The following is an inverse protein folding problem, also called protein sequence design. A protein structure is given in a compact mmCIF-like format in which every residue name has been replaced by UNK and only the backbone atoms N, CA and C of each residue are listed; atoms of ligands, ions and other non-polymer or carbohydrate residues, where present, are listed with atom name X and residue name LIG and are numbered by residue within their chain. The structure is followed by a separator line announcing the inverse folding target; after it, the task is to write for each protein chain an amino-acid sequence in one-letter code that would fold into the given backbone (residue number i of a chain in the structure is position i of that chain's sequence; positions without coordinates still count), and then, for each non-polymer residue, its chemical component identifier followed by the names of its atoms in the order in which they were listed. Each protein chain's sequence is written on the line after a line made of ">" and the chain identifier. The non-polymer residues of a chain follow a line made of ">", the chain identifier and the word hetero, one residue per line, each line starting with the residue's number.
data_IF_139717999930
#
_entry.id   IF_139717999930
#
_cell.length_a   1.000
_cell.length_b   1.000
_cell.length_c   1.000
_cell.angle_alpha   90.00
_cell.angle_beta   90.00
_cell.angle_gamma   90.00
#
_symmetry.space_group_name_H-M   'P 1'
#
loop_
_entity.id
_entity.type
_entity.pdbx_description
1 polymer ?
#
# COMPACT_ATOMS: atom_id res chain seq x y z
N UNK A 1 22.06 -21.32 70.55
CA UNK A 1 21.84 -20.23 69.81
C UNK A 1 22.02 -19.57 68.40
N UNK A 2 20.70 -19.78 67.59
CA UNK A 2 20.97 -20.28 66.26
C UNK A 2 20.66 -18.83 65.57
N UNK A 3 21.03 -17.83 65.11
CA UNK A 3 20.87 -16.90 64.47
C UNK A 3 20.70 -17.09 62.70
N UNK A 4 19.19 -17.38 62.48
CA UNK A 4 18.80 -17.91 61.55
C UNK A 4 19.13 -16.69 60.38
N UNK A 5 19.56 -16.58 59.28
CA UNK A 5 19.57 -15.35 58.31
C UNK A 5 18.55 -15.45 57.13
N UNK A 6 17.63 -14.45 57.52
CA UNK A 6 16.97 -14.21 56.35
C UNK A 6 17.14 -13.19 55.37
N UNK A 7 16.91 -13.10 54.04
CA UNK A 7 16.96 -12.35 53.13
C UNK A 7 17.63 -12.73 51.62
N UNK A 8 18.23 -13.86 51.25
CA UNK A 8 18.64 -13.95 50.21
C UNK A 8 17.92 -14.26 49.05
N UNK A 9 16.90 -15.10 49.13
CA UNK A 9 15.48 -15.26 48.25
C UNK A 9 15.21 -14.52 47.87
N UNK A 10 14.43 -13.15 48.62
CA UNK A 10 13.62 -12.06 48.35
C UNK A 10 14.02 -11.23 47.59
N UNK A 11 15.63 -10.83 47.13
CA UNK A 11 16.20 -9.80 46.05
C UNK A 11 16.46 -10.63 44.98
N UNK A 12 16.54 -11.76 44.92
CA UNK A 12 16.67 -12.48 43.39
C UNK A 12 15.27 -13.00 42.97
N UNK A 13 14.36 -12.70 43.60
CA UNK A 13 12.85 -12.86 42.84
C UNK A 13 12.63 -11.31 42.30
N UNK A 14 12.89 -10.01 42.92
CA UNK A 14 12.55 -8.59 42.49
C UNK A 14 13.61 -8.47 41.42
N UNK A 15 14.72 -9.18 41.50
CA UNK A 15 16.02 -8.64 40.39
C UNK A 15 15.39 -9.49 39.18
N UNK A 16 14.75 -10.59 39.21
CA UNK A 16 14.37 -11.33 37.96
C UNK A 16 13.00 -10.86 37.66
N UNK A 17 11.79 -9.97 38.39
CA UNK A 17 11.16 -9.72 37.52
C UNK A 17 11.17 -8.28 37.04
N UNK A 18 12.15 -7.05 37.48
CA UNK A 18 12.34 -6.17 36.65
C UNK A 18 13.14 -6.28 35.51
N UNK A 19 14.25 -7.71 35.16
CA UNK A 19 15.06 -8.10 34.07
C UNK A 19 13.72 -8.60 33.24
N UNK A 20 12.68 -9.06 33.61
CA UNK A 20 11.82 -9.22 32.89
C UNK A 20 11.17 -8.16 31.87
N UNK A 21 10.64 -7.12 32.42
CA UNK A 21 10.44 -5.98 32.60
C UNK A 21 11.12 -4.78 31.32
N UNK A 22 12.39 -5.17 31.14
CA UNK A 22 13.11 -4.37 30.63
C UNK A 22 13.24 -4.96 28.94
N UNK A 23 12.64 -6.06 28.46
CA UNK A 23 12.95 -7.19 28.22
C UNK A 23 11.00 -6.82 27.07
N UNK A 24 10.33 -6.27 27.47
CA UNK A 24 9.47 -5.50 26.76
C UNK A 24 9.70 -4.51 25.80
N UNK A 25 10.31 -5.22 24.54
CA UNK A 25 11.09 -4.30 23.48
C UNK A 25 9.97 -3.38 22.85
N UNK A 26 10.09 -2.20 22.68
CA UNK A 26 8.92 -1.30 22.22
C UNK A 26 8.61 -1.78 20.56
N UNK A 27 7.42 -2.37 20.52
CA UNK A 27 6.87 -3.65 19.41
C UNK A 27 7.05 -2.02 18.42
N UNK A 28 7.86 -2.32 17.01
CA UNK A 28 7.46 -1.01 16.27
C UNK A 28 5.88 -1.66 15.78
N UNK A 29 4.97 -0.30 15.95
CA UNK A 29 4.18 -1.09 15.29
C UNK A 29 3.94 -1.19 13.43
N UNK A 30 3.32 -2.23 13.48
CA UNK A 30 3.12 -2.96 12.25
C UNK A 30 2.49 -2.17 11.52
N UNK A 31 3.29 -1.98 10.16
CA UNK A 31 2.11 -1.76 9.23
C UNK A 31 0.71 -2.62 9.21
N UNK A 32 -0.91 -2.34 8.18
CA UNK A 32 -1.81 -4.05 7.93
C UNK A 32 -1.03 -4.40 7.59
N UNK A 33 -1.92 -5.56 7.22
CA UNK A 33 -1.14 -6.89 6.57
C UNK A 33 -2.07 -6.45 5.01
N UNK A 34 -1.19 -5.75 4.50
CA UNK A 34 -2.08 -5.04 3.18
C UNK A 34 -1.49 -6.05 1.85
N UNK A 35 -0.73 -7.26 2.25
CA UNK A 35 -0.12 -8.00 1.42
C UNK A 35 -0.91 -8.55 -0.05
N UNK A 36 -2.33 -8.38 -0.25
CA UNK A 36 -2.87 -8.91 -1.48
C UNK A 36 -4.25 -7.72 -2.22
N UNK A 37 -4.14 -7.84 -3.41
CA UNK A 37 -5.46 -7.07 -3.70
C UNK A 37 -6.52 -8.16 -3.29
N UNK A 38 -7.48 -7.00 -2.74
CA UNK A 38 -9.15 -7.82 -2.40
C UNK A 38 -10.05 -7.15 -3.48
N UNK A 39 -10.72 -8.48 -4.38
CA UNK A 39 -11.52 -8.40 -5.10
C UNK A 39 -13.06 -8.10 -3.85
N UNK A 40 -14.26 -7.65 -4.41
CA UNK A 40 -15.09 -7.78 -3.12
C UNK A 40 -16.19 -8.55 -3.77
N UNK A 41 -16.61 -9.22 -2.89
CA UNK A 41 -17.52 -10.18 -3.77
C UNK A 41 -18.29 -9.98 -4.23
N UNK A 42 -19.07 -8.93 -4.15
CA UNK A 42 -19.83 -8.16 -5.22
C UNK A 42 -19.63 -7.28 -5.79
N UNK A 43 -18.65 -7.46 -6.30
CA UNK A 43 -17.17 -6.45 -7.16
C UNK A 43 -18.23 -6.86 -8.82
N UNK A 44 -18.81 -5.45 -9.72
CA UNK A 44 -18.95 -5.81 -10.93
C UNK A 44 -17.73 -6.16 -11.81
N UNK A 45 -17.87 -7.30 -12.27
CA UNK A 45 -16.99 -7.99 -13.35
C UNK A 45 -17.33 -8.09 -14.70
N UNK A 46 -16.72 -7.29 -15.19
CA UNK A 46 -17.17 -7.43 -16.90
C UNK A 46 -15.52 -7.60 -17.60
N UNK A 47 -15.81 -8.70 -18.02
CA UNK A 47 -14.17 -9.39 -18.64
C UNK A 47 -14.00 -10.66 -18.62
N UNK A 48 -12.95 -11.44 -19.22
CA UNK A 48 -13.09 -12.89 -18.72
C UNK A 48 -12.14 -12.81 -17.51
N UNK A 49 -12.11 -13.93 -17.17
CA UNK A 49 -11.83 -14.85 -15.53
C UNK A 49 -9.37 -14.78 -15.37
N UNK A 50 -9.24 -14.41 -16.88
CA UNK A 50 -7.84 -14.39 -17.31
C UNK A 50 -7.85 -13.31 -17.35
N UNK A 51 -8.43 -12.27 -17.98
CA UNK A 51 -7.78 -10.95 -17.81
C UNK A 51 -7.86 -10.00 -16.39
N UNK A 52 -8.67 -10.41 -15.70
CA UNK A 52 -9.15 -10.15 -13.99
C UNK A 52 -8.12 -10.58 -13.22
N UNK A 53 -7.76 -11.93 -13.56
CA UNK A 53 -6.64 -12.72 -12.74
C UNK A 53 -4.82 -11.80 -12.84
N UNK A 54 -4.92 -11.29 -14.09
CA UNK A 54 -3.60 -10.92 -15.04
C UNK A 54 -3.75 -9.59 -14.34
N UNK A 55 -4.97 -8.60 -14.37
CA UNK A 55 -5.03 -7.44 -13.77
C UNK A 55 -4.75 -7.58 -12.10
N UNK A 56 -5.04 -8.52 -11.09
CA UNK A 56 -5.08 -8.47 -9.96
C UNK A 56 -3.72 -8.95 -9.44
N UNK A 57 -3.22 -9.96 -10.43
CA UNK A 57 -1.73 -10.18 -10.69
C UNK A 57 -0.76 -9.05 -10.72
N UNK A 58 -0.83 -7.75 -11.42
CA UNK A 58 -0.23 -7.02 -12.15
C UNK A 58 -0.10 -5.92 -10.90
N UNK A 59 -0.85 -5.57 -10.05
CA UNK A 59 -1.22 -4.79 -8.39
C UNK A 59 -0.58 -5.54 -7.46
N UNK A 60 -0.54 -6.63 -7.47
CA UNK A 60 0.09 -7.63 -6.53
C UNK A 60 1.43 -7.65 -6.27
N UNK A 61 1.92 -7.64 -7.60
CA UNK A 61 3.68 -7.08 -7.69
C UNK A 61 3.87 -6.01 -7.57
N UNK A 62 3.21 -5.14 -7.93
CA UNK A 62 3.61 -3.23 -7.45
C UNK A 62 3.19 -3.27 -5.64
N UNK A 63 2.67 -4.22 -5.12
CA UNK A 63 2.72 -4.79 -3.89
C UNK A 63 4.05 -5.25 -3.14
N UNK A 64 3.67 -6.33 -4.13
CA UNK A 64 5.55 -7.18 -3.53
C UNK A 64 6.80 -6.14 -4.03
N UNK A 65 6.08 -5.08 -4.83
CA UNK A 65 7.50 -4.13 -4.86
C UNK A 65 7.47 -2.89 -4.12
N UNK A 66 6.43 -2.34 -3.55
CA UNK A 66 6.45 -1.30 -2.75
C UNK A 66 7.38 -1.82 -1.42
N UNK A 67 6.75 -3.21 -0.84
CA UNK A 67 7.39 -3.78 0.15
C UNK A 67 8.76 -4.15 0.44
N UNK A 68 9.31 -4.72 -1.29
CA UNK A 68 10.81 -4.81 -1.20
C UNK A 68 11.46 -3.31 -1.40
N UNK A 69 10.98 -2.19 -1.43
CA UNK A 69 11.20 -0.97 -2.12
C UNK A 69 11.70 -1.15 -3.04
N UNK A 70 11.45 -1.62 -4.27
CA UNK A 70 12.26 -1.99 -5.70
C UNK A 70 11.46 -0.63 -6.62
N UNK A 71 12.09 0.50 -6.58
CA UNK A 71 11.25 1.40 -7.67
C UNK A 71 10.93 1.37 -9.21
N UNK A 72 12.07 0.49 -9.67
CA UNK A 72 11.64 -0.03 -10.58
C UNK A 72 10.84 -0.87 -11.43
N UNK A 73 10.53 -2.24 -9.86
CA UNK A 73 9.38 -2.81 -10.12
C UNK A 73 8.20 -2.50 -9.99
N UNK A 74 8.08 -1.45 -9.32
CA UNK A 74 7.08 -0.64 -8.69
C UNK A 74 6.43 0.37 -9.84
N UNK A 75 7.53 1.11 -10.29
CA UNK A 75 7.39 1.46 -11.75
C UNK A 75 6.95 0.99 -12.74
N UNK A 76 7.11 -0.29 -12.87
CA UNK A 76 6.67 -1.37 -14.02
C UNK A 76 4.79 -1.31 -14.02
N UNK A 77 4.22 -1.08 -12.80
CA UNK A 77 2.87 -1.10 -12.68
C UNK A 77 2.26 -0.07 -13.56
N UNK A 78 2.88 1.18 -13.98
CA UNK A 78 2.97 2.42 -14.76
C UNK A 78 3.30 2.02 -16.21
N UNK A 79 2.14 3.11 -16.72
CA UNK A 79 2.21 2.62 -18.67
C UNK A 79 2.66 4.50 -18.68
N UNK A 80 3.71 3.99 -20.25
CA UNK A 80 4.58 4.82 -20.08
C UNK A 80 4.09 6.24 -20.62
N UNK A 81 2.77 6.08 -21.27
CA UNK A 81 1.94 7.23 -21.20
C UNK A 81 1.43 7.64 -20.30
N UNK A 82 0.99 7.39 -18.87
CA UNK A 82 0.54 7.80 -18.03
C UNK A 82 0.46 9.13 -17.48
N UNK A 83 -0.88 9.43 -17.20
CA UNK A 83 -1.09 11.21 -17.16
C UNK A 83 -2.55 10.82 -15.88
N UNK A 84 -2.10 12.12 -15.36
CA UNK A 84 -2.84 12.51 -14.33
C UNK A 84 -2.80 13.23 -13.34
N UNK A 85 -3.77 14.36 -13.17
CA UNK A 85 -3.47 16.22 -13.15
C UNK A 85 -2.21 16.73 -13.20
N UNK A 86 -1.70 16.36 -14.74
CA UNK A 86 -0.25 16.72 -15.39
C UNK A 86 0.95 15.85 -14.93
N UNK A 87 0.35 14.90 -13.71
CA UNK A 87 1.71 14.19 -13.79
C UNK A 87 1.75 13.20 -14.57
N UNK A 88 3.25 12.90 -14.68
CA UNK A 88 3.54 12.02 -16.03
C UNK A 88 4.22 10.77 -15.16
N UNK A 89 4.55 9.49 -15.87
CA UNK A 89 5.23 8.13 -15.27
C UNK A 89 6.67 8.70 -14.15
N UNK A 90 7.53 9.87 -14.97
CA UNK A 90 8.71 9.83 -14.53
C UNK A 90 8.09 10.76 -12.99
N UNK A 91 7.17 11.65 -13.03
CA UNK A 91 6.93 12.70 -11.82
C UNK A 91 6.64 11.79 -10.79
N UNK A 92 6.06 10.26 -10.90
CA UNK A 92 5.35 9.51 -10.03
C UNK A 92 6.24 8.72 -9.62
N UNK A 93 7.97 8.97 -10.47
CA UNK A 93 8.94 8.18 -10.06
C UNK A 93 9.83 9.13 -8.86
N UNK A 94 9.71 10.38 -9.44
CA UNK A 94 10.36 11.21 -8.32
C UNK A 94 9.45 10.89 -6.72
N UNK A 95 7.82 10.59 -6.64
CA UNK A 95 7.14 10.91 -5.66
C UNK A 95 7.68 9.53 -5.01
N UNK A 96 7.51 8.37 -5.56
CA UNK A 96 7.94 7.05 -4.77
C UNK A 96 9.44 7.28 -4.04
N UNK A 97 10.37 7.70 -5.12
CA UNK A 97 11.73 7.88 -4.46
C UNK A 97 11.62 8.90 -2.86
N UNK A 98 10.88 10.30 -3.08
CA UNK A 98 10.69 10.54 -2.07
C UNK A 98 9.87 9.72 -1.04
N UNK A 99 9.08 9.30 -1.07
CA UNK A 99 8.33 8.12 -0.22
C UNK A 99 9.45 7.20 0.39
N UNK A 100 10.46 6.22 -0.50
CA UNK A 100 11.15 5.45 -0.03
C UNK A 100 12.03 6.33 1.26
N UNK A 101 12.44 7.59 0.90
CA UNK A 101 13.67 8.28 1.71
C UNK A 101 12.67 9.02 3.10
N UNK A 102 11.49 8.78 2.83
CA UNK A 102 11.13 9.55 4.01
C UNK A 102 10.27 8.29 5.56
N UNK A 103 9.85 7.36 4.43
CA UNK A 103 9.54 6.23 5.65
C UNK A 103 10.26 4.62 5.55
N UNK A 104 10.67 4.18 6.46
CA UNK A 104 11.33 3.21 6.47
C UNK A 104 10.47 1.64 5.97
N UNK A 105 8.89 1.94 6.05
CA UNK A 105 8.20 0.31 5.30
C UNK A 105 7.12 1.75 5.02
N UNK A 106 6.80 0.70 3.84
CA UNK A 106 5.21 1.61 3.34
C UNK A 106 4.42 -0.22 3.09
N UNK A 107 3.22 0.21 3.10
CA UNK A 107 1.70 -0.74 2.58
C UNK A 107 0.86 -0.22 1.88
N UNK A 108 0.19 -0.88 1.31
CA UNK A 108 -1.03 -0.22 0.82
C UNK A 108 -1.80 -1.28 1.26
N UNK A 109 -3.76 -0.25 0.77
CA UNK A 109 -4.59 -1.63 0.93
C UNK A 109 -5.35 -1.37 -0.24
N UNK A 110 -6.23 -2.28 -1.24
CA UNK A 110 -6.97 -2.60 -2.42
C UNK A 110 -7.78 -3.26 -2.41
N UNK A 111 -9.34 -2.62 -2.24
CA UNK A 111 -10.90 -3.52 -2.66
C UNK A 111 -11.08 -3.31 -3.64
N UNK A 112 -10.97 -3.41 -4.75
CA UNK A 112 -11.83 -3.70 -6.52
C UNK A 112 -12.91 -3.87 -6.21
N UNK A 113 -14.23 -2.52 -6.11
CA UNK A 113 -15.15 -2.65 -6.03
C UNK A 113 -16.14 -3.27 -7.55
N UNK A 114 -14.91 -2.38 -8.75
CA UNK A 114 -15.70 -2.82 -10.30
C UNK A 114 -14.18 -3.22 -10.64
N UNK A 115 -14.71 -4.45 -12.19
CA UNK A 115 -13.41 -4.22 -13.11
C UNK A 115 -14.43 -4.50 -14.57
N UNK A 116 -14.27 -3.92 -14.96
CA UNK A 116 -14.80 -3.89 -16.75
C UNK A 116 -13.96 -3.45 -17.58
N UNK A 117 -13.77 -5.03 -18.36
CA UNK A 117 -12.57 -4.78 -19.18
C UNK A 117 -13.57 -4.76 -20.57
N UNK A 118 -12.75 -3.53 -21.63
CA UNK A 118 -12.66 -3.40 -22.77
C UNK A 118 -12.08 -3.30 -23.74
N UNK A 119 -12.31 -1.99 -24.95
CA UNK A 119 -11.25 -1.62 -25.71
C UNK A 119 -11.26 -3.12 -26.79
N UNK A 120 -10.21 -2.95 -27.72
CA UNK A 120 -10.38 -3.96 -28.84
C UNK A 120 -9.10 -5.21 -28.63
N UNK A 121 -9.03 -6.48 -29.18
CA UNK A 121 -8.60 -7.19 -29.00
C UNK A 121 -7.04 -7.16 -28.92
N UNK A 122 -6.65 -5.86 -29.58
CA UNK A 122 -5.23 -5.60 -30.03
C UNK A 122 -4.76 -4.39 -29.15
N UNK A 123 -5.68 -3.72 -28.11
CA UNK A 123 -5.74 -2.77 -27.47
C UNK A 123 -6.54 -2.85 -26.14
N UNK A 124 -6.31 -3.89 -25.65
CA UNK A 124 -7.31 -4.00 -24.32
C UNK A 124 -7.25 -2.68 -23.43
N UNK A 125 -7.97 -2.65 -23.01
CA UNK A 125 -8.13 -1.47 -21.75
C UNK A 125 -9.38 -1.70 -20.27
N UNK A 126 -8.79 -1.32 -18.98
CA UNK A 126 -10.18 -1.85 -18.31
C UNK A 126 -10.04 -0.53 -17.30
N UNK A 127 -11.12 -0.36 -16.63
CA UNK A 127 -11.61 0.14 -15.47
C UNK A 127 -11.78 -0.24 -14.61
N UNK A 128 -11.20 0.19 -13.40
CA UNK A 128 -11.27 -0.53 -11.88
C UNK A 128 -11.25 0.39 -10.98
N UNK A 129 -12.77 0.34 -9.99
CA UNK A 129 -12.79 1.07 -9.18
C UNK A 129 -12.36 0.45 -7.80
N UNK A 130 -11.79 1.47 -6.81
CA UNK A 130 -10.83 1.12 -6.21
C UNK A 130 -11.03 1.45 -4.87
N UNK A 131 -11.22 1.25 -3.85
CA UNK A 131 -11.10 2.07 -2.44
C UNK A 131 -9.54 1.14 -1.27
N UNK A 132 -9.33 2.25 -1.26
CA UNK A 132 -7.64 1.70 -0.11
C UNK A 132 -7.28 3.12 0.60
N UNK A 133 -5.94 2.12 0.84
CA UNK A 133 -5.07 3.62 1.70
C UNK A 133 -3.77 3.28 1.29
N UNK A 134 -2.67 4.11 1.45
CA UNK A 134 -1.48 4.02 1.68
C UNK A 134 -0.84 4.47 3.56
N UNK A 135 -0.08 3.73 3.68
CA UNK A 135 0.37 3.56 5.24
C UNK A 135 1.52 3.96 5.44
N UNK A 136 2.52 4.44 6.02
CA UNK A 136 4.20 4.29 6.27
C UNK A 136 4.29 4.53 7.42
N UNK A 137 5.51 3.65 7.88
CA UNK A 137 6.35 4.05 9.15
C UNK A 137 7.13 5.34 8.84
N UNK A 138 7.47 6.21 9.78
CA UNK A 138 8.05 7.21 9.53
C UNK A 138 9.03 7.57 10.06
N UNK A 139 9.92 7.50 9.38
CA UNK A 139 11.68 8.13 9.41
C UNK A 139 11.58 8.64 10.55
N UNK A 140 11.08 9.96 10.56
CA UNK A 140 11.38 10.94 11.41
C UNK A 140 10.58 10.92 13.13
N UNK A 141 9.87 9.98 12.96
CA UNK A 141 8.48 9.98 14.31
C UNK A 141 8.68 8.54 14.94
N UNK A 142 9.05 7.48 13.92
CA UNK A 142 9.09 6.44 13.75
C UNK A 142 7.30 5.16 14.39
N UNK A 143 6.45 6.38 13.42
CA UNK A 143 4.62 6.19 14.25
C UNK A 143 4.58 5.96 12.58
N UNK A 144 3.56 4.78 12.31
CA UNK A 144 2.79 4.51 11.34
C UNK A 144 1.60 5.86 11.61
N UNK A 145 1.80 6.22 10.17
CA UNK A 145 0.90 7.54 9.30
C UNK A 145 -0.02 7.05 8.84
N UNK A 146 -1.58 7.03 8.28
CA UNK A 146 -2.01 7.18 6.71
C UNK A 146 -0.99 8.42 5.83
N UNK A 147 -0.67 8.19 4.88
CA UNK A 147 -0.09 9.12 4.17
C UNK A 147 -1.14 9.45 2.81
N UNK A 148 -2.18 8.18 2.86
CA UNK A 148 -3.17 8.34 1.45
C UNK A 148 -4.42 7.66 1.81
N UNK A 149 -5.59 7.79 1.31
CA UNK A 149 -6.64 7.18 1.02
C UNK A 149 -7.56 7.74 -0.13
N UNK A 150 -8.16 6.48 -0.84
CA UNK A 150 -8.85 7.34 -1.79
C UNK A 150 -10.66 5.94 -1.21
N UNK A 151 -11.46 6.64 -2.15
CA UNK A 151 -12.68 5.60 -2.19
C UNK A 151 -13.27 5.95 -3.49
N UNK A 152 -13.81 4.56 -4.00
CA UNK A 152 -14.07 4.63 -5.29
C UNK A 152 -13.28 5.26 -6.34
N UNK A 153 -12.00 5.18 -6.18
CA UNK A 153 -11.24 5.99 -7.27
C UNK A 153 -11.39 4.75 -8.89
N UNK A 154 -11.22 5.29 -10.10
CA UNK A 154 -11.44 4.42 -10.78
C UNK A 154 -9.76 4.48 -11.87
N UNK A 155 -8.99 3.38 -12.01
CA UNK A 155 -7.79 3.28 -12.46
C UNK A 155 -8.04 3.26 -14.04
N UNK A 156 -7.50 3.53 -14.87
CA UNK A 156 -8.00 3.28 -16.07
C UNK A 156 -6.95 3.00 -16.63
N UNK A 157 -6.31 1.27 -16.92
CA UNK A 157 -5.67 0.30 -16.99
C UNK A 157 -5.31 -0.03 -18.64
N UNK A 158 -4.38 -0.18 -19.06
CA UNK A 158 -4.00 -0.77 -20.24
C UNK A 158 -3.51 -1.85 -20.46
N UNK A 159 -3.34 -2.67 -21.29
CA UNK A 159 -2.71 -4.07 -21.55
C UNK A 159 -1.89 -3.60 -22.30
N UNK A 160 -0.43 -3.60 -21.97
CA UNK A 160 0.63 -3.34 -23.02
C UNK A 160 2.31 -3.76 -22.50
N UNK A 161 2.74 -4.33 -23.49
CA UNK A 161 4.28 -4.99 -23.54
C UNK A 161 3.94 -6.44 -22.34
N UNK A 162 2.72 -7.10 -22.75
CA UNK A 162 2.60 -8.17 -21.98
C UNK A 162 2.08 -8.12 -20.52
N UNK A 163 1.74 -7.11 -20.23
CA UNK A 163 1.09 -6.59 -18.76
C UNK A 163 0.26 -5.48 -18.49
N UNK A 164 -0.95 -5.49 -17.68
CA UNK A 164 -2.08 -4.52 -17.18
C UNK A 164 -1.15 -3.56 -16.58
N UNK A 165 -1.05 -2.22 -17.01
CA UNK A 165 -0.74 -0.96 -16.34
C UNK A 165 -1.70 -0.20 -16.07
N UNK A 166 -1.14 0.46 -15.42
CA UNK A 166 -1.93 2.03 -15.12
C UNK A 166 -1.53 2.64 -16.14
N UNK A 167 -2.78 3.79 -16.97
CA UNK A 167 -2.40 4.96 -18.07
C UNK A 167 -2.60 6.15 -16.99
N UNK A 168 -3.72 6.05 -16.15
CA UNK A 168 -4.23 7.01 -15.36
C UNK A 168 -5.65 6.67 -14.63
N UNK A 169 -5.75 7.62 -13.91
CA UNK A 169 -7.43 7.84 -13.19
C UNK A 169 -8.44 8.70 -13.52
N UNK A 170 -9.65 8.40 -13.39
CA UNK A 170 -10.96 9.07 -13.94
C UNK A 170 -11.01 9.51 -12.03
N UNK A 171 -10.43 10.70 -11.91
CA UNK A 171 -11.18 11.08 -10.59
C UNK A 171 -12.01 11.63 -11.59
N UNK A 172 -13.42 12.23 -10.83
CA UNK A 172 -13.61 13.43 -11.13
C UNK A 172 -13.25 14.39 -10.51
N UNK A 173 -12.99 15.19 -11.33
CA UNK A 173 -12.55 16.91 -10.81
C UNK A 173 -13.57 16.93 -9.27
N UNK A 174 -12.28 17.07 -8.37
CA UNK A 174 -12.85 16.82 -7.16
C UNK A 174 -13.63 18.40 -6.76
N UNK A 175 -14.83 18.23 -7.10
CA UNK A 175 -15.41 19.23 -5.96
C UNK A 175 -15.12 19.53 -5.21
N UNK A 176 -14.46 20.14 -4.51
CA UNK A 176 -13.51 20.69 -3.64
C UNK A 176 -13.91 19.78 -2.10
N UNK A 177 -13.70 19.13 -1.95
CA UNK A 177 -14.24 18.12 -0.33
C UNK A 177 -13.96 19.45 0.29
N UNK A 178 -14.87 19.55 1.43
CA UNK A 178 -14.62 20.53 2.30
C UNK A 178 -13.14 20.56 3.01
N UNK A 179 -12.31 19.78 3.04
CA UNK A 179 -11.32 19.26 3.20
C UNK A 179 -9.78 19.33 2.60
N UNK A 180 -10.19 20.00 1.67
CA UNK A 180 -9.10 20.02 0.37
C UNK A 180 -8.15 18.57 0.18
N UNK A 181 -9.16 17.64 -0.19
CA UNK A 181 -8.07 16.24 -0.47
C UNK A 181 -7.46 16.16 -1.60
N UNK A 182 -6.12 16.28 -2.13
CA UNK A 182 -5.72 16.35 -2.91
C UNK A 182 -6.14 15.19 -3.93
N UNK A 183 -5.91 15.39 -5.39
CA UNK A 183 -6.46 13.94 -6.12
C UNK A 183 -5.00 13.29 -5.64
N UNK A 184 -5.41 11.89 -5.57
CA UNK A 184 -4.11 10.67 -5.12
C UNK A 184 -3.60 10.16 -6.51
N UNK A 185 -2.68 10.62 -6.23
CA UNK A 185 -1.65 9.97 -7.21
C UNK A 185 -0.85 8.51 -7.40
N UNK A 186 -1.40 7.98 -6.79
CA UNK A 186 -0.72 6.38 -6.33
C UNK A 186 -1.98 5.19 -6.64
N UNK A 187 -1.87 4.06 -6.94
CA UNK A 187 -2.28 3.34 -7.49
C UNK A 187 -4.10 3.30 -7.70
#
# INVERSE_FOLDING_TARGET
>A
MTIKEPGLHRYVKCAAICLAILLSGCTIPALPDAGKIYVDRWAEIKGSDKDVSEIVASFNRAEDALHARDLDALMALYSEEYRYHGLSKSDLRKIWQEMFSRYDSLASTHMFSRIHVGGSATQPIADISCTGSLWGLSKETGKRVIIDSWFYEIHHVVYENGAWRIRGHAGEDTKALPFGVSPHPFF
#
